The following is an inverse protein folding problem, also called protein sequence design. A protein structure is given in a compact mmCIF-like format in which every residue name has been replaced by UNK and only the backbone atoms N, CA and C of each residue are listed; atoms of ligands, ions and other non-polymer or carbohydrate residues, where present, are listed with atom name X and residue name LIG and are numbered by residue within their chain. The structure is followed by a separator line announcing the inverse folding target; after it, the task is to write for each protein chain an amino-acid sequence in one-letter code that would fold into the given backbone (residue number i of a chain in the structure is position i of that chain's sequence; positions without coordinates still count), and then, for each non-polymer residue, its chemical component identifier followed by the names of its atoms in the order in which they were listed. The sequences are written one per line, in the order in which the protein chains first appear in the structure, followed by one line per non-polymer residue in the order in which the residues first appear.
data_IF_104073610034
#
_entry.id   IF_104073610034
#
_cell.length_a   1.000
_cell.length_b   1.000
_cell.length_c   1.000
_cell.angle_alpha   90.00
_cell.angle_beta   90.00
_cell.angle_gamma   90.00
#
_symmetry.space_group_name_H-M   'P 1'
#
loop_
_entity.id
_entity.type
_entity.pdbx_description
1 polymer ?
#
# COMPACT_ATOMS: atom_id res chain seq x y z
N UNK A 1 10.92 9.77 -16.99
CA UNK A 1 10.06 10.08 -17.39
C UNK A 1 8.86 8.66 -16.97
N UNK A 2 9.52 7.35 -17.12
CA UNK A 2 8.33 6.69 -15.90
C UNK A 2 8.22 6.66 -14.52
N UNK A 3 9.35 6.98 -13.96
CA UNK A 3 9.36 7.20 -12.21
C UNK A 3 8.43 8.19 -12.28
N UNK A 4 8.44 9.45 -12.71
CA UNK A 4 7.50 10.45 -12.51
C UNK A 4 5.70 10.51 -13.23
N UNK A 5 5.82 9.25 -13.93
CA UNK A 5 4.54 9.05 -14.17
C UNK A 5 3.41 8.33 -13.21
N UNK A 6 4.57 7.09 -13.09
CA UNK A 6 4.05 5.68 -12.23
C UNK A 6 4.11 6.87 -10.38
N UNK A 7 4.69 7.50 -10.08
CA UNK A 7 4.62 8.37 -8.76
C UNK A 7 3.50 9.03 -9.32
N UNK A 8 3.02 9.54 -9.89
CA UNK A 8 1.52 10.63 -10.09
C UNK A 8 0.42 9.05 -10.49
N UNK A 9 0.58 8.64 -11.01
CA UNK A 9 -0.72 7.39 -10.80
C UNK A 9 -0.69 7.21 -9.69
N UNK A 10 0.55 6.78 -8.38
CA UNK A 10 0.46 6.10 -6.98
C UNK A 10 -0.31 6.96 -5.95
N UNK A 11 0.17 7.96 -6.53
CA UNK A 11 -0.86 9.38 -5.45
C UNK A 11 -2.07 9.15 -5.97
N UNK A 12 -2.73 9.73 -7.12
CA UNK A 12 -4.30 9.30 -7.59
C UNK A 12 -4.38 8.31 -7.10
N UNK A 13 -3.81 7.12 -7.37
CA UNK A 13 -4.65 5.81 -6.85
C UNK A 13 -4.98 5.80 -5.33
N UNK A 14 -4.02 6.82 -4.56
CA UNK A 14 -4.28 6.63 -3.40
C UNK A 14 -5.36 7.18 -2.85
N UNK A 15 -5.38 8.68 -2.87
CA UNK A 15 -6.77 9.67 -3.01
C UNK A 15 -7.74 8.83 -3.66
N UNK A 16 -8.27 8.28 -4.71
CA UNK A 16 -9.31 7.44 -5.04
C UNK A 16 -9.34 6.96 -3.62
N UNK A 17 -8.54 5.46 -3.33
CA UNK A 17 -9.14 4.44 -2.36
C UNK A 17 -9.28 5.05 -1.21
N UNK A 18 -8.96 6.38 -0.61
CA UNK A 18 -9.71 6.97 0.72
C UNK A 18 -10.61 7.45 0.28
N UNK A 19 -11.22 8.27 -1.17
CA UNK A 19 -12.72 8.53 -1.33
C UNK A 19 -13.66 6.99 -1.45
N UNK A 20 -12.97 5.64 -1.79
CA UNK A 20 -13.55 4.31 -1.78
C UNK A 20 -13.89 3.92 -0.58
N UNK A 21 -13.56 4.33 0.76
CA UNK A 21 -13.54 4.08 2.02
C UNK A 21 -14.64 4.61 2.88
N UNK A 22 -15.51 5.67 2.26
CA UNK A 22 -16.48 6.02 2.97
C UNK A 22 -17.50 5.87 3.74
N UNK A 23 -17.72 4.76 3.26
CA UNK A 23 -19.02 3.62 3.60
C UNK A 23 -18.62 2.67 5.11
N UNK A 24 -17.46 2.85 5.35
CA UNK A 24 -17.22 2.40 6.90
C UNK A 24 -17.66 1.08 6.60
N UNK A 25 -17.50 0.10 5.68
CA UNK A 25 -17.70 -1.47 5.77
C UNK A 25 -15.60 -1.67 5.96
N UNK A 26 -16.17 -2.83 7.03
CA UNK A 26 -14.25 -3.04 7.33
C UNK A 26 -13.59 -3.61 6.11
N UNK A 27 -14.29 -4.56 5.06
CA UNK A 27 -13.40 -4.87 3.90
C UNK A 27 -13.16 -4.03 2.96
N UNK A 28 -13.83 -3.18 2.64
CA UNK A 28 -13.68 -1.92 1.72
C UNK A 28 -12.46 -1.53 2.51
N UNK A 29 -12.76 -1.02 3.78
CA UNK A 29 -11.22 -0.56 4.32
C UNK A 29 -10.02 -1.43 4.46
N UNK A 30 -10.21 -2.41 4.71
CA UNK A 30 -9.18 -3.50 4.93
C UNK A 30 -7.84 -3.48 3.54
N UNK A 31 -9.05 -3.49 1.96
CA UNK A 31 -9.04 -3.43 0.78
C UNK A 31 -8.13 -2.36 0.30
N UNK A 32 -8.54 -1.19 0.75
CA UNK A 32 -8.01 -0.07 0.57
C UNK A 32 -6.58 0.16 1.49
N UNK A 33 -6.91 -0.15 2.75
CA UNK A 33 -5.00 0.30 3.35
C UNK A 33 -4.48 -0.70 2.77
N UNK A 34 -4.30 -1.72 2.41
CA UNK A 34 -3.52 -2.93 1.97
C UNK A 34 -3.33 -2.06 0.54
N UNK A 35 -4.24 -2.61 -0.48
CA UNK A 35 -4.00 -1.73 -1.50
C UNK A 35 -2.79 -0.41 -1.35
N UNK A 36 -3.13 1.06 -0.43
CA UNK A 36 -2.67 2.01 -0.57
C UNK A 36 -0.81 1.94 -0.09
N UNK A 37 -0.65 0.54 1.24
CA UNK A 37 0.48 0.21 1.39
C UNK A 37 1.26 -0.27 0.20
N UNK A 38 0.88 -0.90 -0.62
CA UNK A 38 1.90 -1.12 -1.76
C UNK A 38 1.83 -0.25 -2.78
N UNK A 39 0.94 0.51 -2.82
CA UNK A 39 1.30 2.01 -3.56
C UNK A 39 2.55 2.64 -3.36
N UNK A 40 2.81 2.60 -1.80
CA UNK A 40 3.55 3.71 -1.41
C UNK A 40 5.25 2.44 -1.04
N UNK A 41 4.67 1.09 -1.33
CA UNK A 41 5.83 0.63 -1.13
C UNK A 41 6.67 0.40 -2.49
N UNK A 42 6.01 0.60 -3.61
CA UNK A 42 6.01 0.82 -5.45
C UNK A 42 6.62 2.16 -4.96
N UNK A 43 6.00 3.48 -4.48
CA UNK A 43 6.69 4.45 -5.04
C UNK A 43 8.38 4.72 -3.81
N UNK A 44 8.51 3.75 -2.63
CA UNK A 44 9.72 3.44 -2.54
C UNK A 44 10.56 3.22 -3.76
N UNK A 45 10.38 2.23 -4.11
CA UNK A 45 11.25 1.03 -4.96
C UNK A 45 11.60 2.52 -6.04
N UNK A 46 10.77 3.26 -6.67
CA UNK A 46 11.15 4.22 -7.33
C UNK A 46 11.83 5.50 -7.01
N UNK A 47 11.88 5.93 -5.72
CA UNK A 47 12.82 6.67 -4.74
C UNK A 47 13.98 5.92 -4.95
N UNK A 48 13.90 5.05 -4.35
CA UNK A 48 15.44 3.86 -4.19
C UNK A 48 16.34 4.53 -5.75
N UNK A 49 15.95 3.67 -6.34
CA UNK A 49 16.18 3.81 -8.23
C UNK A 49 16.85 5.25 -8.48
N UNK A 50 16.07 6.51 -7.83
CA UNK A 50 16.30 8.08 -7.90
C UNK A 50 17.23 8.86 -7.12
N UNK A 51 17.41 8.07 -5.66
CA UNK A 51 18.20 8.80 -5.12
C UNK A 51 19.45 7.82 -4.52
N UNK A 52 19.52 6.51 -5.39
CA UNK A 52 20.37 5.46 -4.21
C UNK A 52 20.48 5.28 -3.10
N UNK A 53 19.26 4.65 -2.22
CA UNK A 53 19.61 5.21 -0.86
C UNK A 53 19.96 3.56 -0.14
N UNK A 54 20.87 3.70 -0.20
CA UNK A 54 21.18 2.56 0.49
C UNK A 54 20.60 1.76 1.62
N UNK A 55 19.90 0.63 1.58
CA UNK A 55 18.85 0.09 3.07
C UNK A 55 17.31 0.49 2.26
N UNK A 56 17.12 1.47 1.11
CA UNK A 56 15.69 1.42 1.39
C UNK A 56 14.93 0.25 0.88
N UNK A 57 15.67 -0.70 0.10
CA UNK A 57 14.99 -2.35 -1.22
C UNK A 57 14.75 -3.03 0.22
N UNK A 58 15.55 -3.25 1.28
CA UNK A 58 15.39 -4.28 2.68
C UNK A 58 14.38 -3.37 3.76
N UNK A 59 14.02 -2.31 3.43
CA UNK A 59 12.91 -1.24 4.39
C UNK A 59 11.45 -1.49 3.33
N UNK A 60 11.51 -1.73 2.23
CA UNK A 60 10.40 -2.01 1.56
C UNK A 60 9.90 -3.49 1.67
N UNK A 61 11.07 -4.35 1.52
CA UNK A 61 10.97 -5.49 1.81
C UNK A 61 9.59 -6.06 2.97
N UNK A 62 10.42 -5.05 4.07
CA UNK A 62 10.15 -5.82 5.10
C UNK A 62 7.93 -5.03 5.65
N UNK A 63 8.58 -3.80 4.82
CA UNK A 63 6.91 -2.98 4.61
C UNK A 63 5.91 -4.10 3.73
N UNK A 64 6.01 -4.89 2.90
CA UNK A 64 5.54 -5.82 2.26
C UNK A 64 5.25 -6.60 3.22
N UNK A 65 6.21 -7.26 3.32
CA UNK A 65 5.81 -8.69 4.28
C UNK A 65 5.04 -8.06 5.71
N UNK A 66 4.83 -6.99 6.44
CA UNK A 66 4.22 -6.61 7.66
C UNK A 66 2.70 -6.31 6.69
N UNK A 67 2.49 -5.79 5.33
CA UNK A 67 1.31 -5.35 4.80
C UNK A 67 0.54 -6.59 4.72
N UNK A 68 1.17 -7.53 4.16
CA UNK A 68 0.54 -9.22 3.77
C UNK A 68 0.41 -9.73 5.21
N UNK A 69 0.66 -10.37 6.28
CA UNK A 69 0.69 -10.65 7.27
C UNK A 69 -0.53 -9.92 8.06
N UNK A 70 -0.63 -8.38 8.56
CA UNK A 70 -1.19 -7.75 8.99
C UNK A 70 -2.47 -7.89 8.42
N UNK A 71 -2.84 -7.91 6.49
CA UNK A 71 -3.59 -7.99 5.70
C UNK A 71 -4.40 -9.26 6.12
N UNK A 72 -4.02 -10.26 6.07
CA UNK A 72 -4.23 -11.56 5.88
C UNK A 72 -4.97 -12.29 7.75
N UNK A 73 -4.07 -11.26 9.30
CA UNK A 73 -4.86 -11.86 10.04
C UNK A 73 -5.96 -10.66 10.45
N UNK A 74 -6.29 -9.07 9.51
CA UNK A 74 -7.09 -8.41 9.67
C UNK A 74 -8.48 -9.04 9.55
N UNK A 75 -7.99 -9.58 8.00
CA UNK A 75 -9.37 -10.36 6.62
C UNK A 75 -9.78 -11.73 7.60
N UNK A 76 -9.20 -12.41 8.59
CA UNK A 76 -9.21 -13.99 9.33
C UNK A 76 -10.23 -13.35 10.11
N UNK A 77 -9.86 -12.36 11.12
CA UNK A 77 -10.77 -11.81 12.32
C UNK A 77 -11.86 -10.90 11.45
N UNK A 78 -12.16 -10.66 10.70
CA UNK A 78 -13.44 -9.27 10.01
C UNK A 78 -14.11 -11.20 9.37
N UNK A 79 -13.70 -12.30 8.77
CA UNK A 79 -14.39 -13.25 8.81
C UNK A 79 -14.66 -14.02 9.47
N UNK A 80 -14.57 -14.06 11.28
CA UNK A 80 -15.07 -14.65 12.44
C UNK A 80 -15.86 -14.21 12.44
N UNK A 81 -15.83 -12.74 12.16
CA UNK A 81 -17.10 -11.72 12.88
C UNK A 81 -18.54 -11.57 12.15
N UNK A 82 -18.74 -12.33 10.84
CA UNK A 82 -19.89 -12.54 10.29
C UNK A 82 -20.13 -13.75 10.29
#
# INVERSE_FOLDING_TARGET
MITFVASGLAVFLTIIMMLYTKDRNPWKTLIAYSSIMQKVAILMIFLDVYFSINFLSELVLVFLLMNTGGTIIAAYFLGVRE
#
